data_IF_771441976829
#
_entry.id   IF_771441976829
#
_cell.length_a   1.000
_cell.length_b   1.000
_cell.length_c   1.000
_cell.angle_alpha   90.00
_cell.angle_beta   90.00
_cell.angle_gamma   90.00
#
_symmetry.space_group_name_H-M   'P 1'
#
loop_
_entity.id
_entity.type
_entity.pdbx_description
1 polymer ?
#
# COMPACT_ATOMS: atom_id res chain seq x y z
N UNK A 1 17.05 5.77 -21.09
CA UNK A 1 15.23 5.59 -21.09
C UNK A 1 14.99 4.09 -21.23
N UNK A 2 14.14 3.24 -20.45
CA UNK A 2 14.19 1.75 -21.49
C UNK A 2 12.62 2.11 -22.03
N UNK A 3 12.74 2.29 -23.33
CA UNK A 3 11.73 2.48 -24.51
C UNK A 3 10.62 1.45 -23.95
N UNK A 4 10.49 -0.01 -23.76
CA UNK A 4 9.80 -0.58 -23.17
C UNK A 4 8.99 -0.23 -21.65
N UNK A 5 9.64 0.98 -21.11
CA UNK A 5 9.52 1.30 -19.81
C UNK A 5 8.72 2.67 -19.93
N UNK A 6 7.22 2.61 -20.21
CA UNK A 6 6.36 3.66 -20.66
C UNK A 6 5.36 3.77 -19.66
N UNK A 7 5.09 5.62 -19.52
CA UNK A 7 3.75 5.94 -18.69
C UNK A 7 2.57 5.81 -19.24
N UNK A 8 2.40 5.43 -20.17
CA UNK A 8 1.09 5.53 -21.68
C UNK A 8 1.24 3.96 -21.89
N UNK A 9 -0.53 3.61 -21.55
CA UNK A 9 -0.59 2.20 -22.42
C UNK A 9 -0.56 1.94 -23.52
N UNK A 10 -1.18 0.82 -24.19
CA UNK A 10 -0.79 0.60 -25.60
C UNK A 10 -1.55 1.39 -27.01
N UNK A 11 -3.09 1.66 -25.95
CA UNK A 11 -3.55 3.19 -26.68
C UNK A 11 -3.27 3.78 -26.89
N UNK A 12 -2.01 4.55 -26.43
CA UNK A 12 -1.03 5.46 -26.11
C UNK A 12 -2.03 6.72 -25.83
N UNK A 13 -2.96 6.69 -24.98
CA UNK A 13 -4.05 7.32 -24.20
C UNK A 13 -4.38 7.34 -23.15
N UNK A 14 -4.79 5.93 -22.23
CA UNK A 14 -4.71 5.88 -21.41
C UNK A 14 -3.44 6.09 -20.31
N UNK A 15 -2.86 5.95 -19.12
CA UNK A 15 -1.90 5.65 -18.35
C UNK A 15 -1.74 4.12 -18.09
N UNK A 16 -0.52 3.92 -18.12
CA UNK A 16 -0.51 2.05 -18.07
C UNK A 16 -0.65 1.96 -16.43
N UNK A 17 -1.66 0.97 -16.38
CA UNK A 17 -1.69 0.66 -14.85
C UNK A 17 -0.56 0.24 -13.13
N UNK A 18 0.58 -0.07 -14.31
CA UNK A 18 2.07 -0.31 -13.38
C UNK A 18 2.94 0.77 -12.95
N UNK A 19 2.96 1.44 -14.27
CA UNK A 19 3.96 2.61 -14.20
C UNK A 19 2.96 4.29 -14.64
N UNK A 20 2.52 4.74 -15.08
CA UNK A 20 1.24 5.46 -15.67
C UNK A 20 1.05 6.39 -14.04
N UNK A 21 -0.56 5.28 -13.59
CA UNK A 21 -0.60 5.60 -12.38
C UNK A 21 0.23 5.65 -11.39
N UNK A 22 1.57 5.28 -11.27
CA UNK A 22 2.44 5.44 -10.20
C UNK A 22 2.97 6.68 -9.97
N UNK A 23 2.85 7.16 -11.27
CA UNK A 23 3.83 8.07 -11.92
C UNK A 23 2.95 9.43 -11.89
N UNK A 24 1.88 9.47 -11.70
CA UNK A 24 0.46 10.20 -11.52
C UNK A 24 0.08 10.32 -9.92
N UNK A 25 0.20 9.06 -9.34
CA UNK A 25 -0.04 9.48 -7.96
C UNK A 25 0.95 10.19 -6.98
N UNK A 26 2.47 9.96 -7.65
CA UNK A 26 3.64 10.50 -7.08
C UNK A 26 3.35 12.11 -6.93
N UNK A 27 3.40 13.01 -8.38
CA UNK A 27 3.12 13.97 -8.45
C UNK A 27 1.96 14.52 -8.36
N UNK A 28 1.06 13.85 -7.97
CA UNK A 28 -0.40 14.69 -7.29
C UNK A 28 0.01 14.57 -5.75
N UNK A 29 0.68 13.39 -5.04
CA UNK A 29 0.87 13.79 -3.88
C UNK A 29 2.19 15.02 -3.32
N UNK A 30 3.13 15.16 -4.13
CA UNK A 30 3.99 15.85 -3.93
C UNK A 30 3.54 17.53 -4.63
N UNK A 31 2.74 17.28 -5.20
CA UNK A 31 1.67 18.90 -5.62
C UNK A 31 0.69 19.59 -4.18
N UNK A 32 0.49 18.26 -3.64
CA UNK A 32 -0.32 18.62 -2.21
C UNK A 32 0.52 18.45 -1.15
N UNK A 33 2.17 18.98 -0.87
CA UNK A 33 3.03 18.73 0.13
C UNK A 33 2.61 18.07 0.98
N UNK A 34 2.81 16.40 0.56
CA UNK A 34 2.09 15.75 1.41
C UNK A 34 3.59 15.52 2.42
N UNK A 35 3.54 14.99 3.48
CA UNK A 35 4.51 14.61 4.71
C UNK A 35 5.45 13.75 3.62
N UNK A 36 6.85 13.89 3.94
CA UNK A 36 7.47 12.87 2.94
C UNK A 36 8.64 11.49 4.10
N UNK A 37 7.95 12.26 5.39
CA UNK A 37 8.77 11.13 6.72
C UNK A 37 7.69 10.56 6.94
N UNK A 38 8.03 8.88 6.62
CA UNK A 38 7.36 8.03 8.10
C UNK A 38 7.61 8.14 9.38
N UNK A 39 8.93 8.46 9.68
CA UNK A 39 9.30 8.64 10.61
C UNK A 39 10.85 8.92 10.51
N UNK A 40 11.36 9.95 11.75
CA UNK A 40 12.90 10.24 11.67
C UNK A 40 13.16 10.08 13.03
N UNK A 41 14.24 8.52 13.21
CA UNK A 41 14.44 8.62 14.73
C UNK A 41 16.28 9.24 14.64
N UNK A 42 16.86 9.77 16.00
CA UNK A 42 18.08 9.76 15.89
C UNK A 42 18.91 9.90 17.09
N UNK A 43 19.34 8.96 17.50
CA UNK A 43 19.43 8.47 18.99
C UNK A 43 21.25 8.69 18.88
N UNK A 44 21.35 9.16 20.01
CA UNK A 44 22.85 8.70 20.45
C UNK A 44 23.51 8.14 22.22
N UNK A 45 24.05 7.19 20.92
CA UNK A 45 24.10 5.92 21.93
C UNK A 45 25.50 5.94 23.23
N UNK A 46 25.85 7.49 23.15
CA UNK A 46 27.42 7.59 24.52
C UNK A 46 26.55 8.06 25.46
N UNK A 47 24.89 8.79 25.52
CA UNK A 47 24.39 9.47 26.31
C UNK A 47 22.99 9.09 26.67
N UNK A 48 22.77 7.85 25.81
CA UNK A 48 20.85 7.28 26.06
C UNK A 48 20.08 8.71 25.89
N UNK A 49 20.23 9.53 24.62
CA UNK A 49 19.87 10.29 24.08
C UNK A 49 19.06 10.37 22.89
N UNK A 50 17.51 10.92 22.85
CA UNK A 50 17.12 11.26 21.96
C UNK A 50 17.58 12.33 21.50
N UNK A 51 18.29 12.66 20.29
CA UNK A 51 18.51 14.08 19.41
C UNK A 51 17.59 14.64 18.37
N UNK A 52 17.16 13.97 17.98
CA UNK A 52 15.42 14.35 17.02
C UNK A 52 15.21 13.02 17.01
N UNK A 53 13.44 13.09 16.92
CA UNK A 53 12.62 12.32 16.92
C UNK A 53 11.21 13.23 16.01
N UNK A 54 10.99 12.88 14.91
CA UNK A 54 9.81 13.60 13.98
C UNK A 54 8.96 12.13 13.24
N UNK A 55 7.90 11.91 13.63
CA UNK A 55 6.53 11.65 13.56
C UNK A 55 6.83 10.02 13.98
N UNK A 56 7.57 10.12 14.98
CA UNK A 56 7.73 9.32 15.97
C UNK A 56 7.73 9.50 17.68
N UNK A 57 7.00 8.46 18.51
CA UNK A 57 7.57 9.06 20.40
C UNK A 57 8.39 7.77 20.47
N UNK A 58 9.87 8.14 21.03
CA UNK A 58 10.91 7.06 21.41
C UNK A 58 10.83 7.28 23.18
N UNK A 59 10.41 6.04 23.53
CA UNK A 59 10.49 5.83 25.08
C UNK A 59 11.65 4.52 25.26
N UNK A 60 11.95 4.62 26.68
CA UNK A 60 12.81 3.85 27.35
C UNK A 60 14.00 3.38 26.57
N UNK A 61 14.50 4.17 26.09
CA UNK A 61 16.21 4.33 25.26
C UNK A 61 16.70 4.30 26.62
N UNK A 62 17.71 3.23 26.51
CA UNK A 62 18.71 2.18 27.01
C UNK A 62 20.23 2.23 26.13
N UNK A 63 21.07 2.38 26.71
CA UNK A 63 22.66 2.40 26.08
C UNK A 63 23.35 1.79 27.01
N UNK A 64 24.64 0.38 26.21
CA UNK A 64 25.90 -0.12 27.04
C UNK A 64 26.84 0.10 25.79
N UNK A 65 27.80 -0.69 26.10
CA UNK A 65 28.72 -0.57 25.23
C UNK A 65 28.81 -1.55 23.92
N UNK A 66 27.24 -2.42 24.03
CA UNK A 66 27.24 -3.60 23.41
C UNK A 66 26.21 -3.92 22.89
N UNK A 67 24.98 -2.81 23.05
CA UNK A 67 24.00 -2.45 22.43
C UNK A 67 23.36 -1.14 23.09
N UNK A 68 22.16 -0.71 22.07
CA UNK A 68 21.46 -0.27 22.50
C UNK A 68 19.95 -0.42 22.26
N UNK A 69 18.45 -0.19 23.35
CA UNK A 69 17.61 -0.80 23.04
C UNK A 69 16.27 0.64 23.65
N UNK A 70 15.49 0.66 22.70
CA UNK A 70 14.52 1.48 22.56
C UNK A 70 13.05 1.13 22.36
N UNK A 71 12.12 1.43 22.80
CA UNK A 71 10.57 1.55 22.01
C UNK A 71 9.75 2.96 21.14
N UNK A 72 9.73 2.39 20.11
CA UNK A 72 9.09 3.78 19.46
C UNK A 72 7.94 3.30 18.82
N UNK A 73 7.19 4.58 19.15
CA UNK A 73 5.78 4.48 18.36
C UNK A 73 5.98 5.44 16.97
N UNK A 74 5.54 5.16 15.74
CA UNK A 74 5.56 5.93 14.69
C UNK A 74 4.23 6.47 14.14
N UNK A 75 3.97 7.45 13.66
CA UNK A 75 2.39 7.92 13.18
C UNK A 75 2.15 7.59 12.17
N UNK A 76 2.85 6.91 11.10
CA UNK A 76 2.92 6.45 9.83
C UNK A 76 3.44 4.75 9.31
N UNK A 77 2.67 4.38 8.79
CA UNK A 77 3.46 3.03 8.03
C UNK A 77 4.52 3.27 6.96
N UNK A 78 5.47 2.74 6.59
CA UNK A 78 6.06 2.81 5.14
C UNK A 78 5.36 2.20 3.97
N UNK A 79 5.10 2.95 3.03
CA UNK A 79 4.84 2.96 1.64
C UNK A 79 5.13 0.88 1.54
N UNK A 80 4.42 0.02 1.17
CA UNK A 80 4.79 -1.35 0.92
C UNK A 80 4.93 -1.15 -0.96
N UNK A 81 6.06 -1.61 -1.07
CA UNK A 81 6.25 -1.79 -2.63
C UNK A 81 6.00 -3.36 -2.63
N UNK A 82 5.51 -3.13 -4.20
CA UNK A 82 4.84 -4.64 -4.73
C UNK A 82 5.61 -4.33 -5.99
N UNK A 83 5.60 -6.16 -6.47
CA UNK A 83 5.69 -6.20 -8.35
C UNK A 83 5.34 -5.56 -8.94
N UNK A 84 3.95 -5.19 -8.89
CA UNK A 84 3.47 -4.78 -9.67
C UNK A 84 2.94 -3.69 -9.95
N UNK A 85 4.29 -2.42 -8.82
CA UNK A 85 4.52 -1.28 -9.21
C UNK A 85 5.79 -0.30 -9.28
N UNK A 86 6.74 -1.87 -9.22
CA UNK A 86 8.15 -1.62 -9.27
C UNK A 86 8.83 -1.10 -10.20
N UNK A 87 8.36 -1.14 -11.49
CA UNK A 87 8.54 -0.36 -12.68
C UNK A 87 8.18 0.91 -12.87
N UNK A 88 6.87 1.13 -11.84
CA UNK A 88 6.68 2.86 -11.94
C UNK A 88 7.04 3.64 -11.11
N UNK A 89 7.67 2.95 -9.73
CA UNK A 89 8.17 3.36 -8.61
C UNK A 89 9.53 3.46 -9.50
N UNK A 90 10.40 2.97 -10.21
CA UNK A 90 12.04 3.34 -11.02
C UNK A 90 12.03 4.57 -11.53
N UNK A 91 10.41 5.00 -11.96
CA UNK A 91 10.58 6.47 -13.00
C UNK A 91 10.71 7.44 -12.26
N UNK A 92 10.62 7.20 -11.03
CA UNK A 92 10.45 8.96 -9.85
C UNK A 92 11.27 8.37 -8.62
N UNK A 93 11.56 9.62 -7.65
CA UNK A 93 12.17 9.11 -6.72
C UNK A 93 11.39 9.00 -5.71
N UNK A 94 10.69 7.98 -5.87
CA UNK A 94 9.74 8.13 -4.61
C UNK A 94 9.87 7.67 -2.91
N UNK A 95 11.03 6.55 -2.90
CA UNK A 95 11.52 6.25 -1.78
C UNK A 95 12.45 7.87 -0.89
N UNK A 96 12.67 8.15 -1.71
CA UNK A 96 13.68 9.16 -1.33
C UNK A 96 12.65 10.41 -1.21
N UNK A 97 11.69 10.61 -1.77
CA UNK A 97 10.86 12.26 -1.56
C UNK A 97 9.33 11.46 -0.42
N UNK A 98 9.35 10.54 -0.56
CA UNK A 98 7.90 9.93 0.21
C UNK A 98 7.50 8.70 0.77
N UNK A 99 8.60 8.10 0.84
CA UNK A 99 8.59 7.18 2.26
C UNK A 99 9.99 6.94 2.78
N UNK A 100 9.91 7.75 3.54
CA UNK A 100 11.37 7.46 4.27
C UNK A 100 10.76 7.78 6.00
N UNK A 101 11.69 6.15 6.62
CA UNK A 101 11.22 5.52 7.55
C UNK A 101 12.91 5.53 8.41
N UNK A 102 13.76 6.53 8.65
CA UNK A 102 14.92 7.02 8.99
C UNK A 102 15.40 6.58 10.07
N UNK A 103 16.05 5.30 10.57
CA UNK A 103 16.93 5.77 11.54
C UNK A 103 18.50 5.63 12.09
N UNK A 104 19.15 6.68 12.56
CA UNK A 104 19.93 7.14 12.81
C UNK A 104 20.88 6.80 14.05
N UNK A 105 22.00 6.21 14.53
CA UNK A 105 22.41 6.17 15.93
C UNK A 105 24.08 6.61 15.75
N UNK A 106 24.13 7.63 16.72
CA UNK A 106 25.36 8.43 16.63
C UNK A 106 26.46 7.89 17.99
N UNK A 107 27.45 8.15 17.85
CA UNK A 107 28.35 7.42 19.00
C UNK A 107 28.56 5.99 19.32
N UNK A 108 28.14 5.03 18.37
CA UNK A 108 28.29 3.91 18.25
C UNK A 108 29.72 3.45 18.52
N UNK A 109 30.16 2.30 19.09
CA UNK A 109 31.75 1.74 19.34
C UNK A 109 31.72 0.93 17.97
N UNK A 110 33.16 1.35 17.33
CA UNK A 110 33.17 0.93 15.63
C UNK A 110 32.62 -0.57 15.88
N UNK A 111 32.43 -1.35 14.76
CA UNK A 111 32.06 -2.20 14.80
C UNK A 111 30.41 -2.88 13.51
N UNK A 112 30.01 -4.26 13.77
CA UNK A 112 29.25 -4.58 13.19
C UNK A 112 28.07 -4.69 13.95
N UNK A 113 26.47 -4.02 13.51
CA UNK A 113 25.21 -4.44 14.60
C UNK A 113 24.83 -5.17 13.87
N UNK A 114 23.30 -6.04 14.68
CA UNK A 114 22.45 -6.70 14.54
C UNK A 114 21.42 -6.14 14.81
N UNK A 115 20.26 -5.18 13.96
CA UNK A 115 18.72 -4.58 14.20
C UNK A 115 17.79 -5.57 14.24
N UNK A 116 17.13 -5.77 15.70
CA UNK A 116 15.99 -6.61 15.47
C UNK A 116 14.95 -5.60 16.03
N UNK A 117 13.49 -5.37 15.80
CA UNK A 117 12.62 -4.90 16.03
C UNK A 117 11.19 -6.08 16.52
N UNK A 118 11.12 -6.06 17.61
CA UNK A 118 10.24 -7.08 18.31
C UNK A 118 11.30 -8.20 18.61
N UNK A 119 10.71 -9.58 17.90
CA UNK A 119 11.23 -10.47 17.71
C UNK A 119 12.18 -10.68 16.53
N UNK A 120 12.06 -9.33 15.43
CA UNK A 120 12.39 -9.85 14.27
C UNK A 120 13.55 -9.55 14.22
N UNK A 121 15.22 -10.30 13.55
CA UNK A 121 15.57 -9.64 13.06
C UNK A 121 15.42 -9.06 11.34
N UNK A 122 15.46 -7.83 11.39
CA UNK A 122 15.86 -6.90 10.52
C UNK A 122 16.66 -6.80 9.61
N UNK A 123 18.32 -6.82 9.73
CA UNK A 123 19.26 -6.50 8.94
C UNK A 123 20.49 -6.22 10.46
N UNK A 124 21.53 -6.43 9.69
CA UNK A 124 23.03 -5.87 10.31
C UNK A 124 23.33 -4.81 9.43
N UNK A 125 24.40 -3.68 10.17
CA UNK A 125 24.82 -2.33 9.54
C UNK A 125 25.94 -2.53 10.56
N UNK A 126 26.56 -1.52 9.68
CA UNK A 126 28.20 -1.17 10.40
C UNK A 126 27.67 0.19 11.18
N UNK A 127 28.18 0.42 12.43
CA UNK A 127 28.56 1.43 12.97
C UNK A 127 28.34 3.15 12.31
N UNK A 128 29.32 3.00 11.59
CA UNK A 128 29.10 3.77 9.98
C UNK A 128 27.70 4.36 9.44
N UNK A 129 27.47 3.39 8.82
CA UNK A 129 25.52 3.07 8.32
C UNK A 129 24.86 3.83 8.72
N UNK A 130 25.08 3.07 10.54
CA UNK A 130 24.09 3.83 11.83
C UNK A 130 23.51 4.94 11.73
N UNK A 131 25.52 5.60 11.96
CA UNK A 131 25.50 6.86 11.98
C UNK A 131 25.11 7.77 10.62
N UNK A 132 25.21 7.71 9.20
CA UNK A 132 24.97 7.71 8.08
C UNK A 132 23.25 8.12 8.12
N UNK A 133 22.84 6.92 8.79
CA UNK A 133 21.04 6.39 8.50
C UNK A 133 21.24 5.55 7.70
N UNK A 134 19.68 4.95 7.98
CA UNK A 134 19.46 3.60 7.39
C UNK A 134 17.82 4.28 7.25
N UNK A 135 17.47 3.77 5.97
CA UNK A 135 16.04 3.65 5.94
C UNK A 135 15.59 2.15 6.17
N UNK A 136 14.41 2.20 7.45
CA UNK A 136 13.87 1.18 7.34
C UNK A 136 12.05 0.89 6.57
N UNK A 137 12.41 1.89 5.60
CA UNK A 137 10.73 1.37 4.55
C UNK A 137 11.26 0.57 3.16
N UNK A 138 12.89 0.84 3.07
CA UNK A 138 13.33 -0.46 2.25
C UNK A 138 13.46 -1.89 2.35
N UNK A 139 12.62 -2.14 3.71
CA UNK A 139 12.76 -3.56 4.02
C UNK A 139 11.63 -4.29 4.63
N UNK A 140 11.54 -5.32 3.71
CA UNK A 140 10.35 -5.98 3.36
C UNK A 140 9.99 -6.72 5.11
N UNK A 141 11.03 -7.07 5.86
CA UNK A 141 10.84 -7.74 6.97
C UNK A 141 10.37 -7.18 8.16
N UNK A 142 10.96 -5.69 8.20
CA UNK A 142 10.25 -5.30 9.25
C UNK A 142 8.57 -5.14 10.04
N UNK A 143 8.26 -5.11 10.90
CA UNK A 143 6.59 -5.41 11.67
C UNK A 143 6.09 -4.07 11.57
N UNK A 144 6.07 -2.99 10.98
CA UNK A 144 5.89 -1.58 10.07
C UNK A 144 5.58 -2.14 9.01
N UNK A 145 6.42 -2.72 7.94
CA UNK A 145 5.71 -3.09 7.00
C UNK A 145 5.14 -4.34 6.51
N UNK A 146 5.16 -5.39 7.63
CA UNK A 146 3.93 -6.70 7.08
C UNK A 146 3.10 -5.73 8.23
N UNK A 147 2.92 -4.66 8.65
CA UNK A 147 1.59 -4.14 9.29
C UNK A 147 0.73 -3.43 7.98
N UNK A 148 1.79 -2.94 7.17
CA UNK A 148 1.80 -1.78 5.89
C UNK A 148 0.91 -2.81 4.93
N UNK A 149 1.80 -4.27 4.31
CA UNK A 149 0.86 -4.93 3.65
C UNK A 149 -0.43 -5.30 4.16
N UNK A 150 -0.69 -5.99 5.67
CA UNK A 150 -1.90 -6.36 5.74
C UNK A 150 -3.22 -5.02 5.40
N UNK A 151 -2.53 -3.90 5.78
CA UNK A 151 -3.54 -2.58 5.46
C UNK A 151 -3.80 -2.94 3.70
N UNK A 152 -2.72 -2.69 3.20
CA UNK A 152 -2.86 -3.11 1.56
C UNK A 152 -3.87 -3.93 1.20
N UNK A 153 -3.87 -5.06 1.46
CA UNK A 153 -4.56 -6.29 1.48
C UNK A 153 -5.68 -5.99 1.81
N UNK A 154 -6.24 -5.42 3.10
CA UNK A 154 -7.71 -5.23 2.93
C UNK A 154 -8.14 -4.33 1.91
N UNK A 155 -7.42 -3.09 2.07
CA UNK A 155 -7.94 -2.17 0.84
C UNK A 155 -8.07 -2.65 -0.57
N UNK A 156 -7.11 -3.53 -0.83
CA UNK A 156 -7.29 -4.40 -2.62
C UNK A 156 -8.93 -5.18 -2.28
N UNK A 157 -9.07 -5.68 -1.37
CA UNK A 157 -10.18 -6.40 -0.83
C UNK A 157 -11.47 -5.50 -0.91
N UNK A 158 -11.42 -4.32 -0.26
CA UNK A 158 -12.52 -3.08 -0.26
C UNK A 158 -12.37 -2.83 -1.77
N UNK A 159 -11.47 -2.53 -2.42
CA UNK A 159 -11.51 -1.83 -3.99
C UNK A 159 -12.26 -3.32 -4.71
N UNK A 160 -11.96 -4.15 -4.33
CA UNK A 160 -12.90 -5.57 -5.62
C UNK A 160 -14.34 -5.28 -5.48
N UNK A 161 -14.52 -5.51 -3.85
CA UNK A 161 -15.88 -5.47 -3.50
C UNK A 161 -16.31 -4.08 -4.24
N UNK A 162 -15.79 -2.79 -3.72
CA UNK A 162 -16.35 -1.61 -4.65
C UNK A 162 -16.52 -1.86 -6.15
N UNK A 163 -15.34 -2.47 -6.96
CA UNK A 163 -15.39 -2.63 -7.98
C UNK A 163 -16.78 -3.26 -8.93
N UNK A 164 -17.11 -4.31 -8.09
CA UNK A 164 -18.24 -5.23 -8.53
C UNK A 164 -19.25 -4.32 -8.15
N UNK A 165 -19.72 -3.59 -7.04
CA UNK A 165 -20.95 -2.80 -7.35
C UNK A 165 -21.08 -1.51 -8.19
N UNK A 166 -19.40 -1.01 -8.47
CA UNK A 166 -19.64 -0.39 -9.60
C UNK A 166 -19.82 -0.65 -10.98
N UNK A 167 -19.29 -1.56 -11.13
CA UNK A 167 -19.64 -2.47 -12.54
C UNK A 167 -20.88 -3.06 -12.92
N UNK A 168 -21.82 -3.03 -11.66
CA UNK A 168 -23.11 -2.98 -11.81
C UNK A 168 -23.86 -2.07 -12.11
N UNK A 169 -23.51 -1.19 -11.07
CA UNK A 169 -24.02 0.49 -11.87
C UNK A 169 -23.72 0.57 -13.00
N UNK A 170 -22.70 0.94 -13.93
CA UNK A 170 -22.07 0.75 -15.06
C UNK A 170 -23.42 -0.03 -15.39
N UNK A 171 -23.51 -1.57 -15.41
CA UNK A 171 -24.34 -2.12 -16.21
C UNK A 171 -25.96 -1.52 -16.67
N UNK A 172 -26.47 -1.61 -14.99
CA UNK A 172 -27.59 -0.72 -15.13
C UNK A 172 -28.36 0.81 -15.91
N UNK A 173 -27.04 1.73 -15.92
CA UNK A 173 -27.12 2.96 -16.62
C UNK A 173 -26.81 2.37 -18.23
N UNK A 174 -25.81 1.66 -18.69
CA UNK A 174 -25.71 1.73 -19.82
C UNK A 174 -26.06 1.04 -20.64
N UNK A 175 -26.55 0.06 -20.17
CA UNK A 175 -27.51 -1.14 -21.07
C UNK A 175 -28.67 -0.55 -21.49
N UNK A 176 -29.43 0.72 -20.82
CA UNK A 176 -30.44 1.40 -20.67
C UNK A 176 -31.97 0.90 -19.91
N UNK A 177 -31.28 -0.58 -18.87
CA UNK A 177 -32.05 -1.18 -18.08
C UNK A 177 -32.77 -0.18 -17.35
N UNK A 178 -32.24 0.51 -16.88
CA UNK A 178 -32.79 1.75 -16.04
C UNK A 178 -33.57 3.06 -16.72
N UNK A 179 -33.85 2.78 -17.39
CA UNK A 179 -35.02 3.78 -18.58
C UNK A 179 -35.77 2.66 -19.03
N UNK A 180 -35.63 1.55 -18.88
CA UNK A 180 -36.51 0.39 -19.47
C UNK A 180 -38.00 0.27 -18.11
N UNK A 181 -39.40 -0.13 -18.79
CA UNK A 181 -40.07 -1.28 -18.28
C UNK A 181 -39.78 -2.58 -17.17
N UNK A 182 -38.76 -2.86 -17.42
CA UNK A 182 -38.56 -4.47 -17.14
C UNK A 182 -38.36 -4.07 -15.71
N UNK A 183 -38.98 -5.32 -14.80
CA UNK A 183 -39.42 -5.62 -13.38
C UNK A 183 -37.74 -6.09 -13.22
N UNK A 184 -36.74 -5.59 -12.02
CA UNK A 184 -35.94 -5.24 -11.87
C UNK A 184 -35.62 -6.61 -10.80
N UNK A 185 -36.85 -6.78 -9.58
CA UNK A 185 -37.04 -8.36 -9.81
C UNK A 185 -37.32 -9.76 -10.09
N UNK A 186 -37.83 -9.28 -11.60
CA UNK A 186 -37.54 -10.72 -11.92
C UNK A 186 -36.23 -10.85 -13.15
N UNK A 187 -35.55 -11.82 -12.48
CA UNK A 187 -33.86 -12.16 -13.32
C UNK A 187 -33.68 -12.32 -14.46
N UNK A 188 -34.68 -12.97 -14.74
CA UNK A 188 -35.20 -13.70 -16.24
C UNK A 188 -35.55 -12.63 -17.30
N UNK A 189 -36.60 -11.74 -16.84
CA UNK A 189 -36.82 -10.77 -17.27
C UNK A 189 -35.64 -10.12 -17.98
N UNK A 190 -35.10 -9.51 -16.58
CA UNK A 190 -33.50 -8.94 -16.93
C UNK A 190 -32.13 -9.51 -17.92
N UNK A 191 -32.33 -10.55 -17.53
CA UNK A 191 -31.52 -11.34 -18.15
C UNK A 191 -31.36 -10.99 -19.45
N UNK A 192 -32.87 -11.44 -19.72
CA UNK A 192 -33.89 -11.39 -21.63
C UNK A 192 -33.45 -9.90 -22.53
N UNK A 193 -33.82 -8.98 -21.51
CA UNK A 193 -33.32 -7.73 -21.43
C UNK A 193 -31.90 -7.84 -21.92
N UNK A 194 -31.04 -8.10 -20.97
CA UNK A 194 -29.64 -7.86 -21.40
C UNK A 194 -28.91 -8.60 -22.55
N UNK A 195 -29.72 -10.05 -22.86
CA UNK A 195 -29.12 -10.36 -23.70
C UNK A 195 -29.52 -9.52 -25.08
N UNK A 196 -31.01 -9.68 -25.29
CA UNK A 196 -31.08 -8.54 -26.82
C UNK A 196 -30.27 -7.77 -27.14
N UNK A 197 -29.60 -6.80 -25.68
CA UNK A 197 -28.65 -5.40 -26.15
C UNK A 197 -27.65 -6.15 -26.26
N UNK A 198 -26.78 -7.29 -25.77
CA UNK A 198 -25.32 -8.30 -26.00
C UNK A 198 -25.65 -8.50 -28.02
N UNK A 199 -27.22 -9.43 -28.36
CA UNK A 199 -26.91 -9.64 -29.69
C UNK A 199 -26.66 -8.27 -30.62
N UNK A 200 -27.15 -7.76 -30.02
CA UNK A 200 -26.96 -6.21 -31.12
C UNK A 200 -25.40 -6.16 -31.55
N UNK A 201 -24.23 -6.31 -30.41
CA UNK A 201 -23.05 -6.22 -30.57
C UNK A 201 -22.37 -8.02 -30.86
N UNK A 202 -22.98 -8.57 -31.43
CA UNK A 202 -22.21 -10.04 -31.80
C UNK A 202 -21.37 -9.61 -32.83
N UNK A 203 -20.28 -10.00 -32.61
CA UNK A 203 -18.70 -10.01 -33.97
C UNK A 203 -18.49 -8.85 -33.64
N UNK A 204 -18.57 -7.53 -32.58
CA UNK A 204 -17.70 -6.26 -32.18
C UNK A 204 -16.74 -7.07 -31.26
N UNK A 205 -15.35 -6.01 -31.24
CA UNK A 205 -14.54 -6.22 -30.57
C UNK A 205 -14.35 -6.34 -28.42
N UNK A 206 -15.55 -5.56 -28.69
CA UNK A 206 -16.17 -5.19 -27.27
C UNK A 206 -16.80 -6.72 -26.72
N UNK A 207 -17.59 -7.50 -27.74
CA UNK A 207 -18.56 -8.33 -26.96
C UNK A 207 -18.22 -9.28 -26.27
N UNK A 208 -16.95 -9.81 -25.86
CA UNK A 208 -16.94 -10.68 -24.49
C UNK A 208 -16.36 -9.98 -23.21
N UNK A 209 -15.82 -8.41 -23.54
CA UNK A 209 -16.09 -7.54 -22.19
C UNK A 209 -17.60 -7.25 -21.39
N UNK A 210 -18.54 -7.19 -22.64
CA UNK A 210 -19.86 -6.71 -22.18
C UNK A 210 -20.57 -7.65 -21.72
N UNK A 211 -20.51 -9.04 -22.82
CA UNK A 211 -20.96 -10.20 -22.13
C UNK A 211 -20.73 -10.31 -20.49
N UNK A 212 -18.99 -10.70 -20.09
CA UNK A 212 -18.61 -10.53 -18.69
C UNK A 212 -19.26 -9.89 -17.90
N UNK A 213 -19.54 -8.55 -18.20
CA UNK A 213 -20.19 -7.46 -17.26
C UNK A 213 -21.93 -7.76 -17.17
N UNK A 214 -22.35 -8.27 -18.38
CA UNK A 214 -23.89 -8.29 -17.50
C UNK A 214 -24.12 -9.72 -16.69
N UNK A 215 -23.26 -10.58 -17.16
CA UNK A 215 -23.37 -11.67 -16.42
C UNK A 215 -22.82 -11.19 -14.89
N UNK A 216 -21.56 -10.64 -14.30
CA UNK A 216 -21.36 -10.21 -12.93
C UNK A 216 -22.53 -9.31 -12.85
N UNK A 217 -23.12 -8.49 -13.56
CA UNK A 217 -24.56 -7.68 -12.97
C UNK A 217 -25.37 -8.52 -12.66
N UNK A 218 -25.78 -9.77 -12.92
CA UNK A 218 -26.74 -10.96 -12.26
C UNK A 218 -26.50 -10.96 -11.23
N UNK A 219 -24.98 -11.67 -11.00
CA UNK A 219 -24.22 -12.06 -9.63
C UNK A 219 -23.97 -11.36 -8.58
N UNK A 220 -23.95 -9.49 -9.06
CA UNK A 220 -23.99 -8.66 -7.98
C UNK A 220 -25.16 -8.34 -7.37
N UNK A 221 -26.07 -8.33 -7.86
CA UNK A 221 -27.51 -8.00 -7.60
C UNK A 221 -28.13 -9.09 -6.54
N UNK A 222 -27.81 -10.71 -6.80
CA UNK A 222 -28.04 -11.10 -5.78
C UNK A 222 -27.46 -11.41 -4.52
N UNK A 223 -25.81 -10.72 -4.62
CA UNK A 223 -25.27 -10.28 -3.39
C UNK A 223 -24.89 -8.94 -3.13
N UNK A 224 -25.91 -8.33 -3.44
CA UNK A 224 -25.33 -6.79 -3.04
C UNK A 224 -25.21 -6.17 -1.35
N UNK A 225 -26.19 -6.99 -0.64
CA UNK A 225 -26.24 -7.15 1.00
C UNK A 225 -25.34 -7.83 1.58
N UNK A 226 -24.71 -8.64 0.94
CA UNK A 226 -23.34 -9.38 1.97
C UNK A 226 -21.76 -8.66 0.80
N UNK A 227 -22.08 -7.58 -0.43
CA UNK A 227 -20.72 -7.24 -0.24
C UNK A 227 -21.20 -5.85 0.69
N UNK A 228 -22.35 -5.05 0.99
CA UNK A 228 -22.13 -4.68 1.55
C UNK A 228 -21.64 -4.77 3.41
N UNK A 229 -22.16 -5.67 3.81
CA UNK A 229 -21.72 -6.23 4.97
C UNK A 229 -20.44 -6.42 5.11
N UNK A 230 -19.90 -7.37 3.66
CA UNK A 230 -18.72 -7.25 3.78
C UNK A 230 -17.68 -5.87 3.86
N UNK A 231 -18.01 -4.88 3.08
CA UNK A 231 -17.65 -3.87 2.78
C UNK A 231 -17.31 -2.70 4.36
N UNK A 232 -17.99 -2.93 4.80
CA UNK A 232 -18.53 -2.41 6.16
C UNK A 232 -17.35 -3.04 7.41
N UNK A 233 -17.42 -4.60 6.92
CA UNK A 233 -16.27 -5.06 7.90
C UNK A 233 -15.11 -4.84 7.84
N UNK A 234 -15.00 -4.71 6.88
CA UNK A 234 -13.15 -4.74 5.70
C UNK A 234 -12.85 -2.96 6.29
N UNK A 235 -13.95 -2.20 6.17
CA UNK A 235 -13.90 -0.54 6.92
C UNK A 235 -13.12 -0.47 8.18
N UNK A 236 -14.06 -1.62 9.41
CA UNK A 236 -13.57 -1.49 10.53
C UNK A 236 -12.56 -2.07 10.56
N UNK A 237 -12.13 -3.16 9.79
CA UNK A 237 -10.71 -4.01 10.56
C UNK A 237 -9.05 -3.21 9.38
N UNK A 238 -10.22 -2.48 8.63
CA UNK A 238 -8.96 -1.58 8.27
C UNK A 238 -8.05 -0.20 9.30
N UNK A 239 -9.47 0.28 9.51
CA UNK A 239 -8.93 1.48 10.93
C UNK A 239 -8.59 0.83 12.35
N UNK A 240 -8.60 -0.67 12.05
CA UNK A 240 -7.91 -0.99 13.27
C UNK A 240 -6.39 -1.29 13.06
N UNK A 241 -5.83 -2.15 11.57
CA UNK A 241 -4.92 -2.40 11.65
C UNK A 241 -4.09 -0.92 11.32
N UNK A 242 -4.95 -0.32 10.84
CA UNK A 242 -3.91 0.81 10.83
C UNK A 242 -3.54 1.89 11.48
N UNK A 243 -3.93 1.64 12.32
CA UNK A 243 -3.65 2.25 13.93
C UNK A 243 -1.74 1.88 14.07
N UNK A 244 -1.13 3.22 14.66
CA UNK A 244 -0.07 3.12 15.33
C UNK A 244 -0.07 2.02 16.88
N UNK A 245 1.19 1.16 16.09
CA UNK A 245 1.81 0.48 17.25
C UNK A 245 3.16 0.75 18.02
N UNK A 246 3.14 0.48 19.28
CA UNK A 246 4.20 0.71 19.55
C UNK A 246 5.90 -0.70 19.76
N UNK A 247 6.83 -0.76 18.90
CA UNK A 247 7.95 -1.05 18.47
C UNK A 247 9.14 -1.45 19.51
N UNK A 248 9.74 -2.27 19.88
CA UNK A 248 10.59 -2.97 20.67
C UNK A 248 11.86 -2.99 19.79
N UNK A 249 12.78 -2.03 19.84
CA UNK A 249 14.01 -2.11 18.84
C UNK A 249 15.00 -2.39 19.91
N UNK A 250 15.72 -2.74 19.13
CA UNK A 250 17.36 -3.56 19.63
C UNK A 250 18.52 -3.77 19.26
N UNK A 251 19.24 -3.20 18.81
CA UNK A 251 20.65 -2.48 18.13
C UNK A 251 22.08 -3.53 19.04
N UNK A 252 22.42 -4.49 18.54
CA UNK A 252 23.36 -5.39 19.36
C UNK A 252 24.77 -5.29 18.35
N UNK A 253 25.65 -5.05 18.90
CA UNK A 253 27.10 -5.22 18.62
C UNK A 253 27.38 -6.83 18.12
N UNK A 254 27.84 -7.60 16.65
CA UNK A 254 28.37 -8.40 16.31
C UNK A 254 29.54 -8.52 17.24
N UNK A 255 29.79 -9.86 17.79
CA UNK A 255 31.31 -9.99 18.90
C UNK A 255 31.78 -10.35 17.17
N UNK A 256 33.22 -9.62 16.92
CA UNK A 256 34.13 -10.46 16.01
C UNK A 256 34.65 -11.43 16.88
N UNK A 257 34.76 -12.68 16.42
CA UNK A 257 35.39 -13.76 17.19
C UNK A 257 36.41 -13.76 16.40
#
# INVERSE_FOLDING_TARGET
LDPANTIVGPDRVHPDWHNGHVVMAYEFLKAQAVPQLVSKMVLNARNSSVVESMNAAVSDLQSTNSSITFTALEGALPFPQTDGIAKGLALVPFEAEMNQQILVIRDLIAGNYTLMIDAVTVGAWSAEDLEQGINLATLDNTPQMQQSLKVKQLNDQQIRHQGRLRSAAYVFYSSGLSQSDVDLEDTDAVTAFLDTKLKKIEGESWYGYVKNQYAEYSNVRGEEVEIDEALNQLHLELYQVNQPVAHRFTVTRNDSF
#
